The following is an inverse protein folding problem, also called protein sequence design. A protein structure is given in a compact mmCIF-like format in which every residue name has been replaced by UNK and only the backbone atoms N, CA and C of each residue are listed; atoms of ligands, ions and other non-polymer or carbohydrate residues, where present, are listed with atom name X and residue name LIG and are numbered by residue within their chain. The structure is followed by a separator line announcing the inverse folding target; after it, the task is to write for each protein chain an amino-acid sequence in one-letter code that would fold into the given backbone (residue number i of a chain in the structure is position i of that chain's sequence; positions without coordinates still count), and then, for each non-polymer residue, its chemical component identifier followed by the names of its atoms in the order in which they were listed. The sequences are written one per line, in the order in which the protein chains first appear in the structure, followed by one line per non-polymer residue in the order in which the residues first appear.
data_IF_584598693388
#
_entry.id   IF_584598693388
#
_cell.length_a   1.000
_cell.length_b   1.000
_cell.length_c   1.000
_cell.angle_alpha   90.00
_cell.angle_beta   90.00
_cell.angle_gamma   90.00
#
_symmetry.space_group_name_H-M   'P 1'
#
loop_
_entity.id
_entity.type
_entity.pdbx_description
1 polymer ?
#
# COMPACT_ATOMS: atom_id res chain seq x y z
N UNK A 1 22.59 6.43 1.24
CA UNK A 1 21.29 5.85 1.19
C UNK A 1 21.58 4.37 0.23
N UNK A 2 21.07 3.39 1.18
CA UNK A 2 21.42 1.58 0.35
C UNK A 2 20.71 1.57 -1.22
N UNK A 3 21.39 1.11 -2.04
CA UNK A 3 21.20 1.11 -3.47
C UNK A 3 19.81 0.50 -3.49
N UNK A 4 19.43 -0.63 -2.59
CA UNK A 4 17.92 -1.55 -2.00
C UNK A 4 17.16 -0.29 -1.72
N UNK A 5 17.43 1.10 -0.72
CA UNK A 5 16.64 1.57 -1.20
C UNK A 5 15.86 2.66 -2.27
N UNK A 6 17.20 3.11 -3.17
CA UNK A 6 16.50 3.64 -3.62
C UNK A 6 15.99 2.74 -4.50
N UNK A 7 15.74 1.71 -4.73
CA UNK A 7 15.12 0.80 -5.56
C UNK A 7 13.89 0.80 -5.47
N UNK A 8 13.42 0.35 -3.90
CA UNK A 8 12.04 0.37 -3.23
C UNK A 8 11.54 2.01 -3.18
N UNK A 9 12.08 2.91 -3.30
CA UNK A 9 11.71 4.48 -3.59
C UNK A 9 11.24 4.12 -5.06
N UNK A 10 11.94 3.86 -6.21
CA UNK A 10 11.23 4.06 -7.51
C UNK A 10 10.71 3.02 -7.70
N UNK A 11 10.36 2.15 -7.18
CA UNK A 11 8.66 1.15 -7.23
C UNK A 11 8.21 1.61 -6.63
N UNK A 12 7.94 2.31 -5.52
CA UNK A 12 6.91 2.78 -5.14
C UNK A 12 6.64 4.50 -6.32
N UNK A 13 7.78 5.00 -6.77
CA UNK A 13 7.13 6.36 -7.42
C UNK A 13 6.60 5.39 -8.94
N UNK A 14 6.61 3.85 -9.27
CA UNK A 14 6.11 3.40 -10.32
C UNK A 14 4.44 2.95 -9.97
N UNK A 15 4.65 2.41 -8.89
CA UNK A 15 3.18 2.53 -8.49
C UNK A 15 2.49 3.59 -8.09
N UNK A 16 2.79 4.56 -7.64
CA UNK A 16 1.89 6.38 -8.07
C UNK A 16 1.54 6.33 -9.25
N UNK A 17 2.76 5.88 -10.24
CA UNK A 17 2.39 7.07 -11.84
C UNK A 17 1.11 5.52 -11.99
N UNK A 18 1.33 4.28 -11.50
CA UNK A 18 0.66 3.25 -12.17
C UNK A 18 -0.68 3.83 -11.58
N UNK A 19 -1.43 4.03 -10.03
CA UNK A 19 -2.75 4.20 -9.46
C UNK A 19 -3.03 5.80 -10.58
N UNK A 20 -2.64 6.79 -10.77
CA UNK A 20 -3.26 8.07 -10.97
C UNK A 20 -3.05 7.23 -12.69
N UNK A 21 -2.38 6.86 -13.74
CA UNK A 21 -3.01 6.76 -14.91
C UNK A 21 -3.93 5.44 -14.54
N UNK A 22 -4.08 4.63 -13.82
CA UNK A 22 -5.61 3.93 -13.27
C UNK A 22 -6.49 4.86 -13.81
N UNK A 23 -6.69 6.01 -12.36
CA UNK A 23 -7.71 6.91 -12.14
C UNK A 23 -7.94 7.27 -13.44
N UNK A 24 -7.04 8.08 -13.93
CA UNK A 24 -7.12 8.88 -15.23
C UNK A 24 -7.88 7.89 -16.57
N UNK A 25 -8.06 6.75 -16.12
CA UNK A 25 -8.64 5.77 -17.13
C UNK A 25 -10.20 5.65 -16.43
N UNK A 26 -9.94 5.72 -15.39
CA UNK A 26 -11.49 5.05 -14.63
C UNK A 26 -12.42 5.62 -14.16
N UNK A 27 -11.43 6.93 -13.54
CA UNK A 27 -11.58 8.18 -12.90
C UNK A 27 -12.26 7.55 -11.27
N UNK A 28 -11.40 6.61 -10.72
CA UNK A 28 -11.02 6.27 -9.56
C UNK A 28 -10.08 5.32 -9.17
N UNK A 29 -9.31 5.78 -8.33
CA UNK A 29 -8.14 4.66 -7.57
C UNK A 29 -9.45 3.27 -8.02
N UNK A 30 -8.50 2.23 -8.30
CA UNK A 30 -8.70 0.61 -7.85
C UNK A 30 -9.35 0.47 -6.79
N UNK A 31 -10.25 -0.64 -6.68
CA UNK A 31 -10.70 -1.35 -5.13
C UNK A 31 -9.54 -2.14 -4.96
N UNK A 32 -9.83 -1.58 -3.29
CA UNK A 32 -8.25 -2.76 -2.72
C UNK A 32 -8.25 -4.78 -3.27
N UNK A 33 -9.74 -4.71 -3.39
CA UNK A 33 -9.88 -6.28 -4.26
C UNK A 33 -10.87 -5.79 -5.55
N UNK A 34 -10.71 -7.16 -6.89
CA UNK A 34 -11.37 -7.03 -7.90
C UNK A 34 -12.96 -8.03 -6.89
N UNK A 35 -13.98 -7.19 -6.94
CA UNK A 35 -15.12 -7.27 -6.95
C UNK A 35 -15.25 -8.69 -7.38
N UNK A 36 -15.93 -9.58 -6.42
CA UNK A 36 -16.90 -11.04 -6.24
C UNK A 36 -18.38 -11.22 -5.44
N UNK A 37 -19.20 -11.79 -5.97
CA UNK A 37 -20.49 -11.95 -5.44
C UNK A 37 -20.12 -12.76 -4.26
N UNK A 38 -19.09 -13.65 -5.43
CA UNK A 38 -18.96 -15.73 -4.59
C UNK A 38 -17.61 -15.77 -4.00
N UNK A 39 -16.79 -14.90 -3.39
CA UNK A 39 -15.58 -14.86 -3.22
C UNK A 39 -15.49 -13.83 -1.96
N UNK A 40 -14.80 -14.22 -0.58
CA UNK A 40 -14.35 -13.30 0.38
C UNK A 40 -13.18 -12.46 0.21
N UNK A 41 -12.99 -11.29 0.53
CA UNK A 41 -11.91 -10.23 0.02
C UNK A 41 -10.98 -10.89 -0.40
N UNK A 42 -10.05 -12.28 1.11
CA UNK A 42 -9.10 -12.61 1.08
C UNK A 42 -8.88 -13.77 0.10
N UNK A 43 -9.99 -13.81 -0.75
CA UNK A 43 -9.44 -15.04 -2.01
C UNK A 43 -9.60 -14.66 -3.20
N UNK A 44 -10.10 -13.24 -3.26
CA UNK A 44 -10.29 -12.53 -4.79
C UNK A 44 -8.50 -12.06 -4.96
N UNK A 45 -8.50 -11.85 -5.83
CA UNK A 45 -7.59 -11.18 -6.61
C UNK A 45 -7.58 -9.42 -5.85
N UNK A 46 -6.33 -8.81 -5.84
CA UNK A 46 -5.65 -7.30 -5.44
C UNK A 46 -5.85 -6.34 -5.62
N UNK A 47 -5.83 -5.01 -5.54
CA UNK A 47 -5.57 -3.77 -6.43
C UNK A 47 -4.98 -3.96 -7.09
N UNK A 48 -3.26 -4.64 -7.16
CA UNK A 48 -2.39 -4.62 -7.46
C UNK A 48 -2.67 -5.06 -9.21
N UNK A 49 -3.79 -5.86 -9.40
CA UNK A 49 -3.92 -7.19 -10.43
C UNK A 49 -4.29 -5.38 -11.53
N UNK A 50 -5.44 -5.09 -11.51
CA UNK A 50 -6.20 -4.12 -12.43
C UNK A 50 -4.83 -2.78 -12.86
N UNK A 51 -3.63 -2.65 -12.04
CA UNK A 51 -2.38 -1.61 -12.40
C UNK A 51 -1.48 -2.67 -13.32
N UNK A 52 -1.51 -3.87 -13.40
CA UNK A 52 -0.51 -4.43 -14.07
C UNK A 52 -0.18 -3.84 -15.22
N UNK A 53 -1.19 -3.57 -16.46
CA UNK A 53 -1.07 -2.69 -17.31
C UNK A 53 -0.06 -0.99 -17.65
N UNK A 54 0.05 -0.60 -16.63
CA UNK A 54 0.20 0.54 -16.21
C UNK A 54 2.01 0.33 -15.46
N UNK A 55 2.26 -0.77 -15.39
CA UNK A 55 3.76 -1.03 -14.97
C UNK A 55 3.99 -2.28 -15.61
N UNK A 56 3.80 -1.76 -17.27
CA UNK A 56 4.41 -2.73 -18.26
C UNK A 56 4.42 -4.33 -18.21
N UNK A 57 3.36 -5.27 -17.33
CA UNK A 57 3.00 -6.09 -17.22
C UNK A 57 1.32 -6.72 -17.78
N UNK A 58 1.58 -6.03 -19.09
CA UNK A 58 0.21 -6.31 -19.80
C UNK A 58 0.33 -7.35 -19.83
N UNK A 59 1.31 -8.28 -20.48
CA UNK A 59 1.56 -10.44 -21.15
C UNK A 59 0.82 -10.96 -19.91
N UNK A 60 1.03 -10.46 -18.61
CA UNK A 60 0.94 -11.08 -17.43
C UNK A 60 -0.61 -10.57 -16.83
N UNK A 61 -0.99 -9.47 -17.20
CA UNK A 61 -2.40 -8.88 -17.18
C UNK A 61 -3.52 -9.98 -17.66
N UNK A 62 -2.95 -10.48 -19.14
CA UNK A 62 -3.88 -11.07 -19.80
C UNK A 62 -3.96 -12.87 -19.70
N UNK A 63 -3.04 -13.01 -18.86
CA UNK A 63 -2.89 -14.38 -18.22
C UNK A 63 -4.04 -14.76 -17.02
N UNK A 64 -4.29 -13.81 -16.27
CA UNK A 64 -5.22 -13.57 -15.35
C UNK A 64 -6.31 -13.72 -15.28
N UNK A 65 -7.07 -15.14 -14.99
CA UNK A 65 -8.98 -14.89 -15.30
C UNK A 65 -9.31 -13.63 -14.25
N UNK A 66 -10.24 -12.97 -14.39
CA UNK A 66 -10.53 -11.92 -13.27
C UNK A 66 -11.70 -12.20 -12.74
N UNK A 67 -12.28 -13.45 -12.85
CA UNK A 67 -13.48 -13.81 -12.54
C UNK A 67 -13.07 -15.23 -11.48
N UNK A 68 -12.18 -15.61 -11.37
CA UNK A 68 -11.94 -16.24 -10.63
C UNK A 68 -10.47 -15.77 -9.17
N UNK A 69 -10.37 -16.18 -8.15
CA UNK A 69 -9.58 -16.46 -6.93
C UNK A 69 -8.02 -16.46 -7.33
N UNK A 70 -7.41 -15.48 -6.30
CA UNK A 70 -5.76 -15.42 -6.88
C UNK A 70 -5.01 -16.75 -6.55
N UNK A 71 -5.71 -17.23 -5.45
CA UNK A 71 -5.10 -19.23 -5.87
C UNK A 71 -5.79 -20.24 -6.83
N UNK A 72 -6.97 -19.80 -7.45
CA UNK A 72 -7.37 -21.12 -8.57
C UNK A 72 -5.97 -21.49 -9.53
N UNK A 73 -6.93 -22.73 -9.96
CA UNK A 73 -5.79 -23.46 -10.68
C UNK A 73 -5.61 -22.47 -12.24
N UNK A 74 -6.69 -21.55 -12.84
CA UNK A 74 -6.67 -20.53 -13.80
C UNK A 74 -5.78 -20.14 -13.57
N UNK A 75 -5.51 -19.45 -12.10
CA UNK A 75 -4.55 -18.29 -12.03
C UNK A 75 -2.82 -18.37 -11.62
N UNK A 76 -2.09 -19.88 -12.04
CA UNK A 76 -1.17 -19.98 -11.91
C UNK A 76 0.03 -18.75 -12.08
N UNK A 77 -0.99 -18.06 -13.17
CA UNK A 77 0.44 -16.79 -13.70
C UNK A 77 0.90 -15.96 -12.59
N UNK A 78 -0.31 -15.76 -11.38
CA UNK A 78 -0.06 -14.36 -9.87
C UNK A 78 1.33 -15.49 -9.23
N UNK A 79 1.59 -16.52 -9.63
CA UNK A 79 2.86 -17.22 -8.59
C UNK A 79 4.14 -16.82 -9.63
N UNK A 80 4.43 -15.71 -10.44
CA UNK A 80 5.18 -15.10 -10.87
C UNK A 80 5.56 -13.77 -9.97
N UNK A 81 6.71 -13.69 -10.06
CA UNK A 81 7.52 -12.56 -9.49
C UNK A 81 7.17 -11.42 -10.25
N UNK A 82 6.64 -10.26 -9.51
CA UNK A 82 6.66 -8.86 -10.15
C UNK A 82 7.97 -8.00 -9.44
N UNK A 83 9.13 -8.03 -10.57
CA UNK A 83 10.03 -6.93 -9.65
C UNK A 83 9.46 -5.55 -8.84
N UNK A 84 8.49 -5.15 -9.30
CA UNK A 84 8.34 -4.16 -9.37
C UNK A 84 7.48 -3.79 -8.06
N UNK A 85 6.95 -5.17 -7.50
CA UNK A 85 5.97 -5.01 -6.25
C UNK A 85 6.47 -6.03 -5.46
N UNK A 86 7.82 -5.52 -5.38
CA UNK A 86 8.63 -6.12 -4.19
C UNK A 86 9.92 -5.55 -3.90
N UNK A 87 10.59 -5.14 -2.56
CA UNK A 87 11.04 -4.54 -1.67
C UNK A 87 12.66 -5.57 -1.82
N UNK A 88 13.55 -5.20 -2.56
CA UNK A 88 15.00 -5.84 -2.72
C UNK A 88 15.15 -6.20 -1.37
N UNK A 89 14.92 -5.61 -0.09
CA UNK A 89 15.43 -5.92 1.07
C UNK A 89 14.36 -7.06 1.52
N UNK A 90 13.29 -7.30 1.26
CA UNK A 90 12.42 -8.31 1.34
C UNK A 90 12.41 -9.36 1.44
N UNK A 91 12.83 -10.45 2.17
CA UNK A 91 13.23 -11.91 2.29
C UNK A 91 11.83 -12.52 1.51
N UNK A 92 12.15 -13.58 0.44
CA UNK A 92 11.22 -13.85 -0.06
C UNK A 92 11.22 -15.19 0.45
N UNK A 93 10.01 -16.33 0.92
CA UNK A 93 9.78 -17.18 1.65
C UNK A 93 8.76 -18.15 0.86
N UNK A 94 8.99 -18.82 0.75
CA UNK A 94 8.47 -20.09 -0.12
C UNK A 94 8.09 -20.37 -1.33
N UNK A 95 6.79 -20.59 -1.90
CA UNK A 95 6.78 -20.70 -3.24
C UNK A 95 5.84 -19.70 -3.69
N UNK A 96 5.46 -18.64 -2.92
CA UNK A 96 4.77 -17.78 -3.12
C UNK A 96 5.47 -16.27 -3.57
N UNK A 97 5.04 -15.47 -4.00
CA UNK A 97 5.31 -14.11 -5.28
C UNK A 97 4.99 -13.15 -4.15
N UNK A 98 5.39 -12.65 -2.54
CA UNK A 98 5.45 -11.71 -2.32
C UNK A 98 4.85 -10.17 -2.40
N UNK A 99 4.35 -9.90 -2.05
CA UNK A 99 4.08 -8.40 -2.44
C UNK A 99 4.65 -7.51 -0.99
N UNK A 100 5.84 -6.27 -1.29
CA UNK A 100 5.81 -5.17 -0.12
C UNK A 100 5.15 -4.31 0.12
N UNK A 101 3.97 -3.97 -0.69
CA UNK A 101 3.38 -2.49 -0.82
C UNK A 101 1.54 -3.16 -0.58
N UNK A 102 1.24 -1.83 0.77
CA UNK A 102 -0.07 -2.52 1.10
C UNK A 102 -0.65 -1.02 0.61
N UNK A 103 -2.10 -1.12 0.73
CA UNK A 103 -2.77 0.11 0.25
C UNK A 103 -3.20 0.39 1.62
N UNK A 104 -3.76 1.61 2.22
CA UNK A 104 -3.93 1.97 3.03
C UNK A 104 -5.85 2.10 3.45
N UNK A 105 -6.08 1.81 4.02
CA UNK A 105 -7.56 1.47 4.38
C UNK A 105 -8.17 2.32 5.33
N UNK A 106 -7.44 3.20 6.05
CA UNK A 106 -7.75 3.86 7.31
C UNK A 106 -7.81 3.50 8.39
N UNK A 107 -8.53 3.95 9.38
CA UNK A 107 -8.48 3.54 10.82
C UNK A 107 -9.22 2.66 11.28
N UNK A 108 -8.94 1.76 12.06
CA UNK A 108 -9.39 0.12 12.44
C UNK A 108 -9.34 -0.96 11.77
N UNK A 109 -9.17 -1.74 12.17
CA UNK A 109 -9.11 -3.14 11.59
C UNK A 109 -10.01 -3.75 10.24
N UNK A 110 -11.26 -3.08 10.41
CA UNK A 110 -12.75 -3.38 9.49
C UNK A 110 -12.75 -2.02 8.50
N UNK A 111 -11.78 -0.80 8.90
CA UNK A 111 -11.68 -0.28 7.61
C UNK A 111 -11.37 -0.29 6.15
N UNK A 112 -11.01 -1.40 5.81
CA UNK A 112 -11.05 -1.88 4.59
C UNK A 112 -12.89 -2.33 3.95
N UNK A 113 -13.64 -2.12 4.60
CA UNK A 113 -15.06 -2.28 5.06
C UNK A 113 -15.70 -1.42 4.80
N UNK A 114 -15.42 -0.18 5.39
CA UNK A 114 -16.07 1.16 5.50
C UNK A 114 -16.57 1.64 3.97
N UNK A 115 -17.43 2.76 4.05
CA UNK A 115 -17.79 3.46 3.18
C UNK A 115 -17.07 4.51 2.60
N UNK A 116 -16.54 5.29 1.87
CA UNK A 116 -16.06 6.23 1.35
C UNK A 116 -16.40 7.93 2.32
N UNK A 117 -17.74 7.83 2.55
CA UNK A 117 -18.03 8.97 3.26
C UNK A 117 -17.74 8.51 4.95
N UNK A 118 -16.98 7.51 5.36
CA UNK A 118 -16.91 7.38 7.15
C UNK A 118 -15.22 8.30 7.14
N UNK A 119 -15.50 9.10 8.00
CA UNK A 119 -14.08 9.35 8.54
C UNK A 119 -13.45 9.31 8.55
N UNK A 120 -12.99 7.58 9.28
CA UNK A 120 -12.29 6.83 9.04
C UNK A 120 -11.67 6.12 8.04
N UNK A 121 -12.65 6.37 7.28
CA UNK A 121 -12.08 5.54 5.76
C UNK A 121 -10.83 6.15 4.84
N UNK A 122 -9.84 5.26 4.71
CA UNK A 122 -8.96 5.49 3.93
C UNK A 122 -8.91 5.66 2.27
N UNK A 123 -7.50 5.86 1.33
CA UNK A 123 -8.16 5.68 -0.08
C UNK A 123 -8.55 3.86 -0.14
N UNK A 124 -8.13 3.22 0.23
CA UNK A 124 -8.33 1.36 -0.52
C UNK A 124 -9.39 1.26 0.86
N UNK A 125 -10.81 0.41 -0.07
CA UNK A 125 -11.60 -0.44 0.74
C UNK A 125 -11.66 -1.88 0.03
N UNK A 126 -11.88 -2.84 0.19
CA UNK A 126 -12.21 -3.68 -0.49
C UNK A 126 -13.18 -3.97 -2.05
N UNK A 127 -14.06 -3.33 -1.45
CA UNK A 127 -14.93 -2.51 -3.02
C UNK A 127 -15.08 -1.13 -3.02
N UNK A 128 -14.47 -0.40 -2.16
CA UNK A 128 -14.25 0.76 -2.39
C UNK A 128 -13.56 1.61 -3.78
N UNK A 129 -14.38 2.21 -4.62
CA UNK A 129 -13.70 2.76 -5.47
C UNK A 129 -13.74 4.32 -5.34
N UNK A 130 -12.21 4.78 -4.73
CA UNK A 130 -12.35 6.24 -4.29
C UNK A 130 -11.98 7.10 -5.64
N UNK A 131 -12.18 8.24 -5.03
CA UNK A 131 -12.17 9.38 -6.43
C UNK A 131 -10.95 10.46 -5.57
N UNK A 132 -10.12 10.91 -6.23
CA UNK A 132 -9.06 11.96 -6.07
C UNK A 132 -10.10 13.39 -5.14
N UNK A 133 -11.16 13.65 -5.53
CA UNK A 133 -11.92 14.64 -5.57
C UNK A 133 -12.69 14.11 -3.94
N UNK A 134 -12.50 12.76 -3.25
CA UNK A 134 -13.07 12.43 -2.04
C UNK A 134 -12.17 12.59 -0.75
N UNK A 135 -10.84 13.17 -1.79
CA UNK A 135 -9.99 13.17 -0.38
C UNK A 135 -9.98 14.95 -0.13
N UNK A 136 -10.17 14.85 1.05
CA UNK A 136 -10.69 16.43 1.34
C UNK A 136 -9.88 17.12 2.48
N UNK A 137 -8.90 15.67 3.15
CA UNK A 137 -7.72 16.11 4.12
C UNK A 137 -6.48 16.48 3.31
N UNK A 138 -6.53 16.64 1.58
CA UNK A 138 -5.24 16.74 1.15
C UNK A 138 -4.42 15.71 0.47
N UNK A 139 -4.21 16.08 -0.73
CA UNK A 139 -4.21 14.73 -1.79
C UNK A 139 -2.47 14.71 -0.98
N UNK A 140 -1.68 15.65 -0.55
CA UNK A 140 -0.37 15.27 -0.58
C UNK A 140 0.20 15.47 1.26
N UNK A 141 -1.11 15.05 1.85
CA UNK A 141 -1.09 14.50 3.24
C UNK A 141 -1.57 13.30 3.48
N UNK A 142 -2.25 12.86 2.46
CA UNK A 142 -2.68 11.35 3.08
C UNK A 142 -2.28 10.19 2.04
N UNK A 143 -2.05 9.16 3.43
CA UNK A 143 -1.10 8.39 2.81
C UNK A 143 -2.34 7.42 1.79
N UNK A 144 -1.34 6.93 0.82
CA UNK A 144 -1.88 5.58 -0.55
C UNK A 144 -1.81 4.39 -0.19
N UNK A 145 -0.37 4.64 -0.04
CA UNK A 145 0.51 2.79 0.04
C UNK A 145 1.70 3.15 0.50
N UNK A 146 1.64 1.98 1.35
CA UNK A 146 2.95 1.61 2.38
C UNK A 146 3.49 0.56 2.16
N UNK A 147 5.02 0.71 2.23
CA UNK A 147 5.79 0.03 2.62
C UNK A 147 5.68 -1.04 3.60
N UNK A 148 5.93 -2.32 3.40
CA UNK A 148 6.07 -3.11 4.87
C UNK A 148 6.48 -4.59 4.60
N UNK A 149 7.07 -5.21 5.70
CA UNK A 149 7.25 -6.27 5.66
C UNK A 149 7.06 -7.30 6.53
N UNK A 150 5.99 -6.76 7.40
CA UNK A 150 5.43 -7.28 8.50
C UNK A 150 3.94 -8.00 7.80
N UNK A 151 3.78 -9.52 8.03
CA UNK A 151 2.42 -10.04 7.83
C UNK A 151 2.07 -10.32 6.44
N UNK A 152 2.94 -9.85 5.39
CA UNK A 152 3.27 -9.76 3.88
C UNK A 152 2.12 -11.39 3.41
N UNK A 153 1.69 -11.34 2.39
CA UNK A 153 1.24 -12.36 1.43
C UNK A 153 1.49 -12.64 -0.43
N UNK A 154 0.91 -13.50 -0.94
CA UNK A 154 1.01 -13.00 -2.13
C UNK A 154 0.93 -11.38 -2.30
N UNK A 155 1.08 -10.92 -3.42
CA UNK A 155 0.98 -9.13 -4.05
C UNK A 155 -0.44 -9.83 -4.56
N UNK A 156 -0.53 -10.71 -5.33
CA UNK A 156 -1.84 -11.03 -6.36
C UNK A 156 -2.92 -11.03 -4.89
N UNK A 157 -2.84 -11.89 -4.10
CA UNK A 157 -3.64 -11.81 -2.81
C UNK A 157 -4.99 -10.59 -2.48
N UNK A 158 -6.31 -10.74 -2.46
CA UNK A 158 -6.57 -9.62 -1.66
C UNK A 158 -6.83 -9.60 -0.24
N UNK A 159 -7.65 -9.14 0.56
CA UNK A 159 -7.20 -8.97 1.72
C UNK A 159 -6.58 -8.33 2.40
N UNK A 160 -6.10 -8.48 4.06
CA UNK A 160 -4.96 -7.69 5.23
C UNK A 160 -3.89 -7.85 3.93
N UNK A 161 -3.13 -8.87 3.34
CA UNK A 161 -2.10 -8.87 2.82
C UNK A 161 -1.63 -7.74 2.27
N UNK A 162 -2.44 -7.02 1.51
CA UNK A 162 -2.67 -5.86 0.34
C UNK A 162 -3.26 -4.68 0.45
N UNK A 163 -4.11 -4.59 1.66
CA UNK A 163 -5.24 -4.08 1.89
C UNK A 163 -5.34 -3.62 3.69
N UNK A 164 -4.80 -3.22 4.48
CA UNK A 164 -4.61 -2.88 5.58
C UNK A 164 -5.15 -1.54 6.30
N UNK A 165 -6.21 -1.87 7.50
CA UNK A 165 -6.22 -0.17 8.29
C UNK A 165 -5.42 -0.39 9.36
N UNK A 166 -5.01 0.98 9.73
CA UNK A 166 -4.15 0.93 11.10
C UNK A 166 -5.21 0.42 12.33
N UNK A 167 -4.57 -0.55 13.14
CA UNK A 167 -4.61 -0.74 14.65
C UNK A 167 -4.67 0.03 15.37
N UNK A 168 -5.16 0.58 16.33
CA UNK A 168 -5.23 1.73 16.73
C UNK A 168 -5.50 1.59 18.50
N UNK A 169 -4.96 0.12 18.58
CA UNK A 169 -4.81 -0.91 19.90
C UNK A 169 -3.32 -0.64 20.83
N UNK A 170 -2.66 0.43 20.28
CA UNK A 170 -1.74 0.66 20.76
C UNK A 170 -0.25 0.04 20.90
N UNK A 171 -0.56 -0.59 19.28
CA UNK A 171 1.08 -1.31 18.81
C UNK A 171 1.66 -0.19 18.21
N UNK A 172 3.38 -0.54 18.32
CA UNK A 172 3.74 0.48 16.97
C UNK A 172 2.84 0.74 15.41
N UNK A 173 3.34 1.62 15.21
CA UNK A 173 3.12 1.67 13.29
C UNK A 173 4.02 1.50 12.62
N UNK A 174 4.99 2.12 12.71
CA UNK A 174 6.40 2.13 11.90
C UNK A 174 7.48 0.98 12.81
N UNK A 175 8.51 1.05 11.94
CA UNK A 175 9.63 0.60 12.31
C UNK A 175 9.92 -1.16 12.37
N UNK A 176 10.65 -1.92 12.75
CA UNK A 176 10.91 -3.32 12.27
C UNK A 176 9.70 -4.52 12.90
N UNK A 177 9.11 -3.70 13.80
CA UNK A 177 7.91 -4.76 14.33
C UNK A 177 6.65 -3.94 14.64
N UNK A 178 6.76 -2.51 13.76
CA UNK A 178 5.55 -2.15 13.73
C UNK A 178 4.51 -2.60 12.25
N UNK A 179 3.08 -2.59 12.79
CA UNK A 179 2.15 -2.77 11.73
C UNK A 179 2.38 -2.39 10.28
N UNK A 180 3.03 -1.52 10.50
CA UNK A 180 3.78 -1.31 9.00
C UNK A 180 5.71 -1.20 8.76
N UNK A 181 5.99 -2.52 9.30
CA UNK A 181 7.07 -2.63 9.61
C UNK A 181 7.93 -2.53 8.63
N UNK A 182 9.04 -2.10 8.50
CA UNK A 182 10.35 -2.10 7.14
C UNK A 182 11.63 -2.19 7.82
N UNK A 183 12.72 -2.52 6.72
CA UNK A 183 13.59 -2.95 6.77
C UNK A 183 14.70 -1.69 6.76
N UNK A 184 14.00 -0.84 6.10
CA UNK A 184 14.91 0.91 5.69
C UNK A 184 15.15 1.14 6.99
N UNK A 185 16.33 1.91 7.15
CA UNK A 185 16.94 2.86 7.70
C UNK A 185 17.04 4.28 6.89
N UNK A 186 17.12 5.41 8.16
CA UNK A 186 17.57 6.52 7.12
C UNK A 186 19.42 6.89 7.48
N UNK A 187 20.04 7.59 6.46
CA UNK A 187 21.35 7.89 6.64
C UNK A 187 21.28 9.32 7.46
N UNK A 188 21.21 9.33 8.61
CA UNK A 188 21.62 10.22 9.65
C UNK A 188 22.75 10.22 10.41
N UNK A 189 23.57 11.07 10.02
CA UNK A 189 25.15 10.84 10.57
C UNK A 189 25.10 11.72 11.79
N UNK A 190 24.75 10.86 12.97
CA UNK A 190 24.63 11.38 14.18
C UNK A 190 26.36 10.78 14.49
N UNK A 191 27.13 11.45 15.84
CA UNK A 191 28.14 11.13 16.17
C UNK A 191 27.77 9.37 16.83
N UNK A 192 27.13 9.02 16.78
CA UNK A 192 26.51 7.31 17.16
C UNK A 192 25.96 6.71 16.40
N UNK A 193 26.06 6.90 14.77
CA UNK A 193 25.43 6.43 13.78
C UNK A 193 23.98 5.76 13.92
N UNK A 194 23.17 6.28 14.68
CA UNK A 194 21.79 5.70 14.79
C UNK A 194 20.38 6.12 13.84
N UNK A 195 20.58 5.18 13.16
CA UNK A 195 19.90 5.12 11.62
C UNK A 195 18.19 4.73 12.19
N UNK A 196 17.60 5.85 11.93
CA UNK A 196 16.43 5.45 12.91
C UNK A 196 15.78 4.51 11.68
N UNK A 197 14.71 3.80 12.23
CA UNK A 197 13.67 2.49 11.37
C UNK A 197 12.71 3.72 10.38
N UNK A 198 12.30 3.47 9.14
CA UNK A 198 11.44 4.00 8.08
C UNK A 198 10.98 3.30 7.30
N UNK A 199 9.52 3.75 7.26
CA UNK A 199 8.85 2.81 5.72
C UNK A 199 8.62 3.83 5.13
N UNK A 200 8.68 3.36 3.54
CA UNK A 200 8.52 4.20 2.47
C UNK A 200 7.40 4.59 2.07
N UNK A 201 6.72 5.61 1.48
CA UNK A 201 5.28 5.88 1.55
C UNK A 201 4.97 6.40 0.28
N UNK A 202 3.73 6.36 -0.64
CA UNK A 202 3.51 7.24 -1.40
C UNK A 202 2.14 7.79 -1.44
N UNK A 203 1.82 9.02 -1.50
CA UNK A 203 0.61 9.60 -1.27
C UNK A 203 -0.17 10.18 -2.16
N UNK A 204 -1.30 10.41 -2.07
CA UNK A 204 -2.56 10.40 -3.06
C UNK A 204 -2.17 11.24 -4.59
N UNK A 205 -1.03 12.42 -3.97
CA UNK A 205 -0.48 13.41 -4.95
C UNK A 205 0.48 12.61 -5.95
N UNK A 206 0.92 11.22 -5.39
CA UNK A 206 1.94 10.46 -6.20
C UNK A 206 3.32 10.51 -6.12
N UNK A 207 3.16 11.88 -4.74
CA UNK A 207 4.79 12.09 -4.30
C UNK A 207 4.94 10.67 -3.48
N UNK A 208 6.25 10.50 -3.43
CA UNK A 208 7.05 9.37 -2.46
C UNK A 208 7.94 9.60 -1.36
N UNK A 209 7.69 9.51 -0.12
CA UNK A 209 8.17 9.99 0.98
C UNK A 209 9.10 8.49 1.93
N UNK A 210 9.41 8.68 3.05
CA UNK A 210 9.57 8.39 3.92
C UNK A 210 9.20 8.86 5.45
N UNK A 211 8.45 8.01 6.15
CA UNK A 211 8.12 8.49 7.68
C UNK A 211 8.79 7.42 8.61
N UNK A 212 9.13 8.32 9.57
CA UNK A 212 10.11 7.26 10.68
C UNK A 212 9.12 7.15 11.53
N UNK A 213 9.93 5.82 12.08
CA UNK A 213 9.01 5.54 13.34
C UNK A 213 8.49 6.11 14.31
N UNK A 214 9.37 7.37 14.71
CA UNK A 214 9.60 8.38 15.87
C UNK A 214 8.24 9.63 15.25
N UNK A 215 7.61 9.07 14.44
CA UNK A 215 6.24 10.03 13.87
C UNK A 215 5.14 10.20 15.05
N UNK A 216 4.73 10.98 15.68
CA UNK A 216 3.57 11.16 16.80
C UNK A 216 2.65 10.39 15.87
N UNK A 217 2.33 9.31 16.97
CA UNK A 217 0.93 8.41 16.24
C UNK A 217 -0.39 9.20 15.90
N UNK A 218 -1.00 9.93 16.26
CA UNK A 218 -1.91 10.47 16.03
C UNK A 218 -1.81 11.29 14.54
N UNK A 219 -0.47 11.92 14.33
CA UNK A 219 -0.10 12.63 12.56
C UNK A 219 -0.17 11.17 11.88
N UNK A 220 0.29 10.15 11.99
CA UNK A 220 0.07 8.77 11.41
C UNK A 220 -1.07 8.40 10.69
N UNK A 221 -1.72 8.61 12.22
CA UNK A 221 -3.56 8.19 11.93
C UNK A 221 -3.96 9.04 10.83
N UNK A 222 -3.71 10.20 11.04
CA UNK A 222 -4.46 11.83 10.51
C UNK A 222 -3.67 11.81 8.48
N UNK A 223 -2.67 10.97 8.32
CA UNK A 223 -2.38 10.34 7.34
C UNK A 223 -2.95 9.79 6.84
N UNK A 224 -3.57 8.47 7.05
CA UNK A 224 -4.08 7.58 6.71
C UNK A 224 -5.77 7.65 6.51
N UNK A 225 -6.70 8.82 6.51
CA UNK A 225 -8.18 8.78 6.08
C UNK A 225 -8.21 10.19 4.99
N UNK A 226 -9.17 9.92 4.31
CA UNK A 226 -9.43 10.57 3.56
C UNK A 226 -10.05 12.10 3.20
N UNK A 227 -10.81 12.12 4.65
CA UNK A 227 -11.77 12.45 5.09
C UNK A 227 -12.12 12.99 6.32
N UNK A 228 -11.25 12.65 7.21
CA UNK A 228 -11.08 12.39 8.74
C UNK A 228 -11.47 14.55 9.09
N UNK A 229 -10.61 15.09 8.90
CA UNK A 229 -10.99 16.06 8.90
C UNK A 229 -9.98 17.30 9.39
N UNK A 230 -8.81 16.31 9.84
CA UNK A 230 -6.94 16.70 10.32
C UNK A 230 -6.55 17.40 9.29
N UNK A 231 -5.75 18.57 10.16
CA UNK A 231 -4.96 19.01 9.36
C UNK A 231 -3.50 18.79 9.54
N UNK A 232 -2.82 17.84 8.78
CA UNK A 232 -1.32 17.68 8.93
C UNK A 232 -1.03 18.53 8.36
N UNK A 233 0.30 18.72 8.96
CA UNK A 233 1.18 19.47 8.28
C UNK A 233 2.96 18.50 8.78
N UNK A 234 3.16 18.40 7.09
CA UNK A 234 4.14 16.95 7.28
C UNK A 234 5.71 17.90 7.50
N UNK A 235 6.36 18.06 8.39
CA UNK A 235 7.87 18.36 7.89
C UNK A 235 8.56 18.35 7.19
N UNK A 236 8.69 19.84 6.43
CA UNK A 236 9.26 19.40 4.65
C UNK A 236 10.82 18.39 4.52
N UNK A 237 11.40 17.68 5.53
CA UNK A 237 12.39 16.93 5.49
C UNK A 237 11.83 15.01 6.18
N UNK A 238 10.59 14.71 5.36
CA UNK A 238 10.55 13.44 5.26
C UNK A 238 10.38 12.68 4.22
#
# INVERSE_FOLDING_TARGET
MSANRVSCLNNMKQLGYALHNYHDTFRSFPPGTISSESLQPEDRLSWLVPILPFIEQDNLYAQINRGKGWNSPENQATKRQVKTLLCPESEVYGNFQIGSYVGMAGLGKDAPLLASTDAKAGVFGYDRKTKQSQVTDGVSTTLMVIETNFENGPWSAGGFPTVRGIDTDGSDYLGFTGQFGSLHRTEESTLFKVYPECSNCTFVDGSVRYLVKTIDPLTFEALATIAGGEKVELPIDY
#
